data_IF_975051664036
#
_entry.id   IF_975051664036
#
_cell.length_a   1.000
_cell.length_b   1.000
_cell.length_c   1.000
_cell.angle_alpha   90.00
_cell.angle_beta   90.00
_cell.angle_gamma   90.00
#
_symmetry.space_group_name_H-M   'P 1'
#
loop_
_entity.id
_entity.type
_entity.pdbx_description
1 polymer ?
#
# COMPACT_ATOMS: atom_id res chain seq x y z
N UNK A 1 11.89 14.71 -11.04
CA UNK A 1 10.73 14.52 -11.40
C UNK A 1 9.50 14.57 -10.24
N UNK A 2 8.67 14.63 -10.43
CA UNK A 2 7.35 14.41 -9.51
C UNK A 2 7.23 13.00 -9.21
N UNK A 3 6.90 12.66 -7.96
CA UNK A 3 6.15 11.33 -7.78
C UNK A 3 4.75 11.58 -7.96
N UNK A 4 4.47 10.36 -8.80
CA UNK A 4 2.81 10.29 -9.09
C UNK A 4 1.73 9.80 -8.12
N UNK A 5 1.01 10.48 -8.08
CA UNK A 5 -0.31 9.84 -7.01
C UNK A 5 -1.35 8.83 -7.17
N UNK A 6 -1.54 8.11 -6.49
CA UNK A 6 -3.01 7.07 -6.44
C UNK A 6 -4.11 7.90 -6.10
N UNK A 7 -4.59 8.40 -6.86
CA UNK A 7 -6.08 9.36 -6.85
C UNK A 7 -7.34 8.42 -6.62
N UNK A 8 -7.32 7.47 -7.89
CA UNK A 8 -8.91 6.30 -7.08
C UNK A 8 -9.60 6.18 -6.14
N UNK A 9 -10.57 6.42 -5.93
CA UNK A 9 -11.34 5.57 -4.26
C UNK A 9 -11.42 4.17 -4.26
N UNK A 10 -10.22 3.78 -3.19
CA UNK A 10 -10.33 2.28 -2.67
C UNK A 10 -11.37 2.55 -2.00
N UNK A 11 -12.37 1.04 -2.47
CA UNK A 11 -13.51 0.58 -1.11
C UNK A 11 -12.98 0.06 -0.17
N UNK A 12 -13.19 -0.09 0.71
CA UNK A 12 -13.11 -0.51 2.29
C UNK A 12 -13.92 -1.53 2.65
N UNK A 13 -13.20 -2.25 3.10
CA UNK A 13 -13.73 -4.06 3.67
C UNK A 13 -12.43 -4.67 4.22
N UNK A 14 -10.95 -4.48 3.42
CA UNK A 14 -10.28 -5.82 3.94
C UNK A 14 -9.29 -5.24 4.99
N UNK A 15 -8.83 -5.57 6.11
CA UNK A 15 -7.88 -5.00 7.02
C UNK A 15 -6.78 -4.50 7.08
N UNK A 16 -5.85 -3.76 6.84
CA UNK A 16 -4.31 -3.33 6.59
C UNK A 16 -3.73 -4.07 7.32
N UNK A 17 -2.37 -5.22 6.81
CA UNK A 17 -1.53 -5.67 7.43
C UNK A 17 -0.55 -4.26 8.40
N UNK A 18 -0.26 -4.15 9.64
CA UNK A 18 0.54 -3.48 10.30
C UNK A 18 1.54 -4.27 11.38
N UNK A 19 2.66 -3.77 11.03
CA UNK A 19 3.59 -4.12 11.73
C UNK A 19 4.50 -3.43 12.27
N UNK A 20 5.08 -3.11 13.20
CA UNK A 20 6.23 -1.93 13.97
C UNK A 20 7.20 -2.80 14.66
N UNK A 21 8.31 -2.68 13.77
CA UNK A 21 9.77 -3.06 13.81
C UNK A 21 10.08 -2.68 15.50
N UNK A 22 10.51 -3.57 16.27
CA UNK A 22 10.95 -3.16 17.82
C UNK A 22 12.21 -4.12 18.36
N UNK A 23 13.11 -3.44 18.67
CA UNK A 23 14.18 -4.15 19.35
C UNK A 23 14.14 -3.93 20.27
N UNK A 24 14.14 -5.44 21.63
CA UNK A 24 14.04 -5.51 22.68
C UNK A 24 15.02 -5.89 23.60
N UNK A 25 15.21 -5.20 24.70
CA UNK A 25 16.08 -5.74 25.21
C UNK A 25 15.26 -6.27 26.84
N UNK A 26 15.65 -7.49 27.02
CA UNK A 26 15.14 -8.07 28.76
C UNK A 26 16.17 -8.28 29.61
N UNK A 27 15.35 -7.29 30.53
CA UNK A 27 16.57 -7.67 31.96
C UNK A 27 16.40 -8.45 33.05
N UNK A 28 17.06 -9.18 33.90
CA UNK A 28 17.32 -10.17 34.58
C UNK A 28 15.80 -9.79 36.05
N UNK A 29 15.85 -8.20 36.42
CA UNK A 29 14.97 -7.99 37.31
C UNK A 29 13.58 -7.71 36.74
N UNK A 30 13.04 -7.82 35.42
CA UNK A 30 11.74 -8.30 34.69
C UNK A 30 11.14 -7.00 33.92
N UNK A 31 12.02 -6.13 34.23
CA UNK A 31 12.06 -4.83 32.93
C UNK A 31 12.78 -5.14 31.87
N UNK A 32 11.93 -4.42 30.67
CA UNK A 32 12.65 -4.46 29.05
C UNK A 32 12.81 -2.99 28.62
N UNK A 33 13.84 -3.10 27.79
CA UNK A 33 13.65 -1.81 27.11
C UNK A 33 13.04 -2.21 25.47
N UNK A 34 12.47 -1.20 25.29
CA UNK A 34 11.73 -0.84 23.69
C UNK A 34 12.36 0.05 22.77
N UNK A 35 13.28 0.00 21.53
CA UNK A 35 13.37 0.88 20.83
C UNK A 35 12.93 0.76 19.60
N UNK A 36 12.57 1.32 18.47
CA UNK A 36 11.95 1.42 16.98
C UNK A 36 13.31 0.53 16.34
N UNK A 37 13.10 -0.24 15.51
CA UNK A 37 14.18 -0.80 14.49
C UNK A 37 14.21 0.16 13.79
N UNK A 38 15.66 1.12 13.43
CA UNK A 38 15.93 2.40 12.70
C UNK A 38 14.75 3.23 12.26
N UNK A 39 14.97 4.03 11.52
CA UNK A 39 14.32 5.25 11.24
C UNK A 39 12.94 5.23 10.53
N UNK A 40 12.48 4.03 10.04
CA UNK A 40 11.11 3.57 9.15
C UNK A 40 11.14 2.41 9.86
N UNK A 41 9.90 2.26 11.25
CA UNK A 41 9.84 1.04 11.62
C UNK A 41 8.61 0.50 11.83
N UNK A 42 7.38 1.42 11.29
CA UNK A 42 6.40 0.88 10.73
C UNK A 42 6.30 0.61 9.07
N UNK A 43 5.74 -1.36 9.27
CA UNK A 43 5.97 -1.76 8.14
C UNK A 43 4.12 -2.29 8.12
N UNK A 44 3.64 -1.14 6.66
CA UNK A 44 2.16 -1.86 6.54
C UNK A 44 1.62 -1.69 4.86
N UNK A 45 0.56 -2.94 4.77
CA UNK A 45 0.48 -3.40 3.64
C UNK A 45 -1.04 -3.16 3.90
N UNK A 46 -1.49 -2.53 2.65
CA UNK A 46 -2.67 -2.14 2.53
C UNK A 46 -3.71 -3.02 1.12
N UNK A 47 -4.81 -4.24 1.27
CA UNK A 47 -5.17 -4.20 0.32
C UNK A 47 -6.19 -3.51 0.45
N UNK A 48 -6.44 -3.49 -1.39
CA UNK A 48 -7.20 -2.14 -2.03
C UNK A 48 -7.99 -2.88 -3.30
N UNK A 49 -9.45 -2.94 -3.17
CA UNK A 49 -10.17 -2.71 -4.09
C UNK A 49 -10.56 -1.96 -4.45
N UNK A 50 -10.94 -1.55 -6.05
CA UNK A 50 -11.83 -0.81 -6.91
C UNK A 50 -12.68 -1.45 -7.83
N UNK A 51 -13.71 -0.48 -8.25
CA UNK A 51 -14.75 -1.34 -9.08
C UNK A 51 -15.04 -0.38 -9.62
N UNK A 52 -15.44 -0.19 -11.12
CA UNK A 52 -14.97 0.82 -12.04
C UNK A 52 -15.54 0.22 -13.47
N UNK A 53 -15.80 1.18 -14.46
CA UNK A 53 -15.77 0.96 -16.27
C UNK A 53 -14.15 0.14 -16.39
N UNK A 54 -14.22 -0.23 -17.52
CA UNK A 54 -13.16 -0.62 -18.47
C UNK A 54 -12.21 0.57 -18.66
N UNK A 55 -12.85 1.75 -19.11
CA UNK A 55 -11.50 2.84 -19.20
C UNK A 55 -10.92 3.34 -17.92
N UNK A 56 -11.57 2.88 -16.53
CA UNK A 56 -10.80 3.46 -15.86
C UNK A 56 -10.02 2.15 -15.02
N UNK A 57 -10.35 0.86 -14.85
CA UNK A 57 -9.33 -0.07 -14.72
C UNK A 57 -8.62 -0.28 -16.14
N UNK A 58 -8.40 0.00 -16.93
CA UNK A 58 -7.28 0.28 -17.98
C UNK A 58 -6.10 1.45 -17.58
N UNK A 59 -7.35 2.80 -17.05
CA UNK A 59 -5.99 4.05 -16.81
C UNK A 59 -5.30 2.85 -15.22
N UNK A 60 -6.04 2.18 -14.37
CA UNK A 60 -5.16 1.64 -13.20
C UNK A 60 -4.02 0.92 -13.63
N UNK A 61 -4.14 0.19 -14.68
CA UNK A 61 -3.16 -0.56 -15.44
C UNK A 61 -2.12 0.26 -15.83
N UNK A 62 -2.59 0.71 -16.37
CA UNK A 62 -1.36 1.22 -17.13
C UNK A 62 -0.49 2.73 -15.98
N UNK A 63 -1.17 2.41 -14.68
CA UNK A 63 -0.51 3.47 -13.61
C UNK A 63 0.54 2.76 -13.18
N UNK A 64 0.01 1.37 -12.63
CA UNK A 64 1.16 0.28 -12.14
C UNK A 64 1.71 0.06 -13.08
N UNK A 65 1.89 -0.39 -14.46
CA UNK A 65 3.14 -0.59 -15.16
C UNK A 65 3.95 0.48 -15.43
N UNK A 66 3.59 1.91 -15.62
CA UNK A 66 4.62 2.92 -15.41
C UNK A 66 5.35 2.75 -13.96
N UNK A 67 5.00 1.84 -12.86
CA UNK A 67 5.86 1.89 -11.74
C UNK A 67 6.70 0.48 -11.70
N UNK A 68 6.10 -0.46 -12.21
CA UNK A 68 6.64 -1.64 -12.53
C UNK A 68 7.05 -2.51 -11.36
N UNK A 69 6.05 -2.68 -10.40
CA UNK A 69 6.01 -3.12 -8.95
C UNK A 69 7.19 -2.51 -8.13
N UNK A 70 8.52 -1.69 -8.79
CA UNK A 70 9.15 -1.42 -7.59
C UNK A 70 9.37 0.50 -7.02
N UNK A 71 8.67 1.03 -8.57
CA UNK A 71 9.03 2.48 -8.33
C UNK A 71 8.02 2.94 -7.12
N UNK A 72 7.62 3.77 -6.05
CA UNK A 72 7.19 4.27 -5.00
C UNK A 72 6.15 5.56 -5.96
N UNK A 73 4.99 5.43 -5.48
CA UNK A 73 4.30 6.41 -5.74
C UNK A 73 3.21 6.86 -4.25
N UNK A 74 2.83 8.36 -4.42
CA UNK A 74 2.09 8.52 -3.60
C UNK A 74 0.56 7.91 -3.38
N UNK A 75 0.07 7.74 -2.10
CA UNK A 75 -1.33 7.23 -1.79
C UNK A 75 -1.66 7.64 -0.64
N UNK A 76 -3.17 8.01 -0.44
CA UNK A 76 -3.56 8.75 0.94
C UNK A 76 -4.15 7.11 1.31
N UNK A 77 -3.70 6.93 2.85
CA UNK A 77 -4.51 5.24 3.31
C UNK A 77 -6.09 5.48 3.64
N UNK A 78 -6.64 5.05 4.23
CA UNK A 78 -8.20 5.39 4.45
C UNK A 78 -7.79 6.15 5.53
N UNK A 79 -7.09 5.92 7.10
CA UNK A 79 -7.22 6.98 7.75
C UNK A 79 -6.33 8.27 7.42
N UNK A 80 -6.43 9.01 6.09
CA UNK A 80 -6.02 10.12 5.38
C UNK A 80 -4.69 10.25 5.85
N UNK A 81 -4.06 9.35 5.90
CA UNK A 81 -2.30 9.39 6.04
C UNK A 81 -1.77 9.73 4.72
N UNK A 82 -0.96 10.56 4.00
CA UNK A 82 -0.06 10.15 2.84
C UNK A 82 1.09 9.46 3.15
N UNK A 83 1.74 8.72 2.48
CA UNK A 83 3.01 8.12 2.27
C UNK A 83 3.26 7.65 0.93
N UNK A 84 4.34 6.81 0.75
CA UNK A 84 4.48 6.26 0.14
C UNK A 84 4.61 4.58 0.10
N UNK A 85 3.94 3.82 -1.44
CA UNK A 85 3.78 3.09 -1.42
C UNK A 85 4.52 1.91 -2.82
N UNK A 86 4.21 0.96 -2.95
CA UNK A 86 4.16 -0.43 -4.57
C UNK A 86 3.38 -0.85 -4.37
N UNK A 87 2.98 -1.65 -5.94
CA UNK A 87 1.94 -2.56 -6.06
C UNK A 87 2.89 -3.18 -6.71
N UNK A 88 3.00 -4.70 -6.41
CA UNK A 88 3.60 -5.78 -7.64
C UNK A 88 2.74 -6.40 -8.54
N UNK A 89 1.68 -6.89 -7.84
CA UNK A 89 0.76 -8.26 -8.44
C UNK A 89 -1.11 -7.14 -8.17
N UNK A 90 -1.07 -6.31 -9.07
CA UNK A 90 -2.35 -5.33 -9.29
C UNK A 90 -3.05 -7.02 -10.51
N UNK A 91 -4.39 -6.93 -10.32
CA UNK A 91 -5.09 -8.25 -10.68
C UNK A 91 -6.56 -7.54 -11.02
N UNK A 92 -6.57 -7.19 -12.20
CA UNK A 92 -8.08 -6.86 -13.08
C UNK A 92 -9.08 -8.04 -13.10
N UNK A 93 -10.44 -7.77 -12.41
CA UNK A 93 -11.14 -8.92 -12.86
C UNK A 93 -12.44 -8.28 -13.54
N UNK A 94 -12.52 -9.23 -14.73
CA UNK A 94 -13.95 -8.48 -15.50
C UNK A 94 -15.52 -9.03 -14.18
N UNK A 95 -16.30 -8.43 -14.19
CA UNK A 95 -17.44 -8.50 -13.59
C UNK A 95 -18.74 -8.50 -14.43
N UNK A 96 -18.60 -8.73 -15.81
CA UNK A 96 -19.49 -8.29 -16.75
C UNK A 96 -20.01 -6.55 -16.95
N UNK A 97 -20.74 -6.39 -18.00
CA UNK A 97 -21.32 -5.42 -18.60
C UNK A 97 -20.41 -4.36 -18.60
N UNK A 98 -19.37 -4.03 -19.17
CA UNK A 98 -18.05 -3.67 -18.80
C UNK A 98 -17.49 -3.12 -17.82
N UNK A 99 -17.82 -3.59 -17.12
CA UNK A 99 -17.39 -3.68 -15.60
C UNK A 99 -15.98 -4.26 -14.96
N UNK A 100 -15.47 -4.02 -14.20
CA UNK A 100 -13.89 -4.39 -13.78
C UNK A 100 -13.77 -4.11 -12.35
N UNK A 101 -13.33 -5.10 -11.74
CA UNK A 101 -13.13 -5.00 -10.39
C UNK A 101 -10.99 -4.88 -10.22
N UNK A 102 -10.80 -3.81 -10.01
CA UNK A 102 -9.22 -3.78 -9.75
C UNK A 102 -9.34 -4.27 -8.40
N UNK A 103 -8.25 -5.30 -7.57
CA UNK A 103 -7.70 -5.43 -6.35
C UNK A 103 -6.11 -5.71 -6.39
N UNK A 104 -5.33 -5.25 -5.58
CA UNK A 104 -4.07 -5.21 -5.26
C UNK A 104 -3.53 -4.89 -4.18
N UNK A 105 -1.99 -5.27 -3.33
CA UNK A 105 -1.85 -4.60 -2.30
C UNK A 105 -0.75 -3.45 -2.39
N UNK A 106 -0.95 -2.32 -1.64
CA UNK A 106 -0.29 -1.33 -1.92
C UNK A 106 0.88 -1.62 -0.67
N UNK A 107 2.15 -1.85 -1.12
CA UNK A 107 3.08 -2.22 0.28
C UNK A 107 4.15 -0.68 0.26
N UNK A 108 4.57 -0.23 2.06
CA UNK A 108 4.62 0.85 2.24
C UNK A 108 6.29 0.55 1.75
N UNK A 109 6.60 1.96 1.21
CA UNK A 109 7.88 2.02 0.37
C UNK A 109 9.04 3.10 0.86
N UNK A 110 10.23 3.21 1.66
CA UNK A 110 10.94 4.19 1.92
C UNK A 110 11.68 4.78 1.13
N UNK A 111 12.01 5.96 0.63
CA UNK A 111 12.94 6.24 -0.12
C UNK A 111 13.98 7.19 0.83
N UNK A 112 15.19 6.97 0.72
CA UNK A 112 16.48 8.29 1.29
C UNK A 112 16.56 9.29 0.64
#
# INVERSE_FOLDING_TARGET
MAIETFTWATQHGEAPDITYRVRTSQFGDGYKQEVGDGINNKVDAYPITHTGNTSTALAMMAFFDRHKGAKAFLWTTPLGQPGLFTCKNPTPTPMGGGVFKVTATFERAFHP
#
